data_IF_153233309060
#
_entry.id   IF_153233309060
#
_cell.length_a   1.000
_cell.length_b   1.000
_cell.length_c   1.000
_cell.angle_alpha   90.00
_cell.angle_beta   90.00
_cell.angle_gamma   90.00
#
_symmetry.space_group_name_H-M   'P 1'
#
loop_
_entity.id
_entity.type
_entity.pdbx_description
1 polymer ?
#
# COMPACT_ATOMS: atom_id res chain seq x y z
N UNK A 1 -30.86 -26.46 -8.94
CA UNK A 1 -31.09 -25.94 -7.16
C UNK A 1 -30.80 -24.44 -7.79
N UNK A 2 -31.82 -23.46 -8.05
CA UNK A 2 -31.97 -22.34 -8.94
C UNK A 2 -31.25 -21.41 -7.77
N UNK A 3 -30.42 -20.26 -8.59
CA UNK A 3 -30.18 -19.31 -7.45
C UNK A 3 -31.41 -18.38 -6.60
N UNK A 4 -31.51 -17.91 -5.60
CA UNK A 4 -32.19 -16.98 -4.80
C UNK A 4 -31.56 -15.76 -5.17
N UNK A 5 -31.35 -15.18 -5.86
CA UNK A 5 -30.35 -13.55 -5.72
C UNK A 5 -30.66 -13.17 -6.92
N UNK A 6 -31.57 -13.33 -7.83
CA UNK A 6 -32.30 -12.25 -9.13
C UNK A 6 -33.41 -12.18 -8.63
N UNK A 7 -33.95 -13.10 -7.69
CA UNK A 7 -35.33 -12.65 -7.21
C UNK A 7 -35.82 -11.11 -6.49
N UNK A 8 -35.03 -10.73 -5.79
CA UNK A 8 -34.97 -9.39 -5.26
C UNK A 8 -34.65 -8.25 -5.82
N UNK A 9 -33.86 -8.15 -6.92
CA UNK A 9 -33.49 -7.01 -7.52
C UNK A 9 -34.99 -6.78 -8.50
N UNK A 10 -35.73 -7.43 -8.55
CA UNK A 10 -37.16 -7.10 -9.46
C UNK A 10 -38.26 -6.93 -8.76
N UNK A 11 -38.09 -6.88 -7.26
CA UNK A 11 -39.28 -6.71 -6.53
C UNK A 11 -39.45 -5.25 -5.95
N UNK A 12 -38.02 -4.56 -6.59
CA UNK A 12 -37.90 -3.10 -6.03
C UNK A 12 -38.27 -1.99 -7.20
N UNK A 13 -38.22 -2.71 -8.02
CA UNK A 13 -38.13 -1.95 -9.38
C UNK A 13 -39.81 -1.60 -10.04
N UNK A 14 -40.76 -2.90 -8.95
CA UNK A 14 -42.14 -2.06 -9.78
C UNK A 14 -43.18 -1.59 -8.59
N UNK A 15 -42.53 -0.98 -7.30
CA UNK A 15 -43.10 -0.45 -6.11
C UNK A 15 -42.72 1.03 -6.79
N UNK A 16 -41.71 1.41 -7.23
CA UNK A 16 -41.63 2.78 -7.27
C UNK A 16 -42.10 3.34 -8.24
N UNK A 17 -42.95 2.82 -9.49
CA UNK A 17 -43.75 3.12 -10.42
C UNK A 17 -45.03 3.79 -9.86
N UNK A 18 -45.89 3.20 -8.87
CA UNK A 18 -47.00 3.05 -8.19
C UNK A 18 -47.45 4.36 -7.56
N UNK A 19 -46.68 5.52 -7.03
CA UNK A 19 -46.88 6.73 -6.00
C UNK A 19 -46.73 7.94 -7.08
N UNK A 20 -46.63 8.19 -8.45
CA UNK A 20 -46.43 9.47 -8.90
C UNK A 20 -47.67 9.78 -10.19
N UNK A 21 -48.61 8.87 -9.69
CA UNK A 21 -50.17 9.14 -10.30
C UNK A 21 -51.42 9.37 -9.55
N UNK A 22 -51.20 9.58 -8.47
CA UNK A 22 -52.31 9.42 -7.51
C UNK A 22 -52.67 10.97 -6.54
N UNK A 23 -52.06 11.91 -7.03
CA UNK A 23 -52.04 13.42 -6.39
C UNK A 23 -52.63 14.15 -7.64
N UNK A 24 -53.36 14.11 -8.23
CA UNK A 24 -53.94 14.87 -9.01
C UNK A 24 -55.69 15.14 -8.64
N UNK A 25 -55.96 16.82 -8.22
CA UNK A 25 -57.28 16.99 -7.73
C UNK A 25 -57.44 17.00 -6.53
N UNK A 26 -57.35 18.07 -5.62
CA UNK A 26 -57.89 18.88 -4.44
C UNK A 26 -57.24 19.84 -4.18
N UNK A 27 -57.34 20.87 -4.17
CA UNK A 27 -58.06 22.06 -3.65
C UNK A 27 -57.37 23.58 -4.19
N UNK A 28 -58.34 23.62 -5.22
CA UNK A 28 -58.94 25.24 -5.38
C UNK A 28 -59.88 25.31 -5.23
N UNK A 29 -60.61 26.71 -4.26
CA UNK A 29 -60.82 27.73 -4.58
C UNK A 29 -60.49 29.25 -3.62
N UNK A 30 -60.54 30.33 -4.56
CA UNK A 30 -60.50 31.31 -3.86
C UNK A 30 -59.27 32.32 -3.15
N UNK A 31 -58.72 32.78 -4.00
CA UNK A 31 -58.70 34.02 -3.74
C UNK A 31 -58.01 35.29 -5.30
N UNK A 32 -58.89 35.35 -6.27
CA UNK A 32 -58.65 36.07 -7.21
C UNK A 32 -59.47 37.63 -6.57
N UNK A 33 -58.28 39.14 -6.56
CA UNK A 33 -58.76 40.02 -6.43
C UNK A 33 -58.27 40.87 -5.23
N UNK A 34 -56.87 41.89 -5.80
CA UNK A 34 -57.12 43.04 -6.43
C UNK A 34 -55.37 43.29 -6.51
N UNK A 35 -55.19 43.95 -8.16
CA UNK A 35 -54.57 45.21 -8.48
C UNK A 35 -52.95 45.10 -8.59
N UNK A 36 -52.54 45.36 -9.50
CA UNK A 36 -51.47 46.29 -10.09
C UNK A 36 -50.20 46.15 -9.38
N UNK A 37 -49.18 45.61 -9.59
CA UNK A 37 -47.72 46.05 -9.41
C UNK A 37 -46.95 45.45 -9.77
N UNK A 38 -45.91 45.34 -11.07
CA UNK A 38 -45.16 44.50 -11.39
C UNK A 38 -44.00 45.23 -10.75
N UNK A 39 -43.20 44.92 -9.91
CA UNK A 39 -42.04 45.10 -9.46
C UNK A 39 -41.15 43.75 -8.75
N UNK A 40 -39.61 43.72 -9.68
CA UNK A 40 -39.68 42.15 -9.79
C UNK A 40 -39.34 41.29 -8.82
N UNK A 41 -39.42 40.11 -8.52
CA UNK A 41 -39.12 38.74 -7.19
C UNK A 41 -37.69 38.35 -7.35
N UNK A 42 -36.80 38.93 -6.72
CA UNK A 42 -35.82 38.68 -6.06
C UNK A 42 -35.72 36.85 -5.60
N UNK A 43 -36.97 36.44 -4.68
CA UNK A 43 -36.82 35.13 -3.39
C UNK A 43 -36.87 34.16 -4.32
N UNK A 44 -37.50 34.02 -5.75
CA UNK A 44 -37.31 33.06 -6.49
C UNK A 44 -36.08 32.49 -7.14
N UNK A 45 -35.85 33.55 -7.62
CA UNK A 45 -34.02 33.63 -8.45
C UNK A 45 -33.01 33.23 -7.08
N UNK A 46 -32.98 33.98 -6.11
CA UNK A 46 -32.27 33.58 -5.24
C UNK A 46 -32.46 31.75 -4.50
N UNK A 47 -33.38 31.50 -4.89
CA UNK A 47 -34.05 30.33 -4.29
C UNK A 47 -33.15 29.01 -5.53
N UNK A 48 -33.32 29.56 -6.16
CA UNK A 48 -32.84 28.71 -7.73
C UNK A 48 -31.39 28.88 -7.91
N UNK A 49 -30.88 29.95 -7.32
CA UNK A 49 -29.53 30.15 -7.44
C UNK A 49 -28.24 29.70 -6.38
N UNK A 50 -29.68 29.51 -5.35
CA UNK A 50 -28.79 28.87 -4.34
C UNK A 50 -28.52 27.21 -4.45
N UNK A 51 -29.70 26.68 -5.21
CA UNK A 51 -29.55 25.06 -5.48
C UNK A 51 -28.54 24.73 -6.27
N UNK A 52 -28.63 26.02 -7.34
CA UNK A 52 -27.54 25.50 -8.22
C UNK A 52 -26.11 25.94 -7.90
N UNK A 53 -25.82 26.93 -6.78
CA UNK A 53 -24.50 26.78 -6.00
C UNK A 53 -24.12 25.49 -5.41
N UNK A 54 -25.28 25.02 -4.70
CA UNK A 54 -25.17 23.70 -4.18
C UNK A 54 -24.38 22.51 -4.44
N UNK A 55 -25.16 22.48 -5.93
CA UNK A 55 -24.80 21.45 -6.67
C UNK A 55 -23.23 21.57 -7.49
N UNK A 56 -22.92 22.73 -7.53
CA UNK A 56 -21.70 22.97 -8.08
C UNK A 56 -20.50 22.69 -6.93
N UNK A 57 -20.76 23.26 -6.12
CA UNK A 57 -19.97 22.89 -4.88
C UNK A 57 -19.93 21.38 -4.33
N UNK A 58 -21.46 20.90 -4.30
CA UNK A 58 -21.26 19.17 -4.39
C UNK A 58 -19.67 18.53 -5.39
N UNK A 59 -20.24 18.70 -6.81
CA UNK A 59 -19.39 18.41 -8.05
C UNK A 59 -18.17 18.61 -7.69
N UNK A 60 -17.89 19.76 -7.15
CA UNK A 60 -16.55 20.30 -7.02
C UNK A 60 -15.95 18.87 -5.04
N UNK A 61 -16.84 19.02 -4.82
CA UNK A 61 -15.95 17.97 -3.54
C UNK A 61 -16.14 16.36 -3.94
N UNK A 62 -16.78 16.15 -4.94
CA UNK A 62 -16.46 14.85 -5.16
C UNK A 62 -15.50 14.74 -6.56
N UNK A 63 -14.98 15.67 -7.23
CA UNK A 63 -14.30 15.99 -8.27
C UNK A 63 -12.75 15.47 -7.42
N UNK A 64 -12.67 16.44 -6.06
CA UNK A 64 -11.65 16.72 -5.45
C UNK A 64 -11.75 15.21 -4.14
N UNK A 65 -12.40 14.82 -4.83
CA UNK A 65 -12.52 13.39 -3.40
C UNK A 65 -11.75 12.24 -4.40
N UNK A 66 -12.44 12.26 -6.23
CA UNK A 66 -12.42 11.33 -6.92
C UNK A 66 -10.29 11.62 -7.17
N UNK A 67 -9.91 12.75 -7.61
CA UNK A 67 -8.60 12.94 -7.68
C UNK A 67 -7.70 12.46 -6.31
N UNK A 68 -7.95 12.44 -5.43
CA UNK A 68 -7.89 12.18 -3.93
C UNK A 68 -7.40 10.47 -3.95
N UNK A 69 -8.29 9.89 -4.70
CA UNK A 69 -8.33 8.48 -4.73
C UNK A 69 -8.08 8.21 -5.51
N UNK A 70 -7.40 9.23 -6.90
CA UNK A 70 -6.48 8.23 -7.70
C UNK A 70 -5.17 8.54 -7.16
N UNK A 71 -4.77 9.83 -6.83
CA UNK A 71 -3.30 9.69 -6.06
C UNK A 71 -3.09 9.27 -4.99
N UNK A 72 -4.16 8.15 -4.96
CA UNK A 72 -4.25 6.82 -3.36
C UNK A 72 -3.91 5.65 -4.09
N UNK A 73 -4.15 5.43 -5.41
CA UNK A 73 -3.74 4.27 -6.25
C UNK A 73 -2.42 3.84 -5.72
N UNK A 74 -1.98 2.46 -6.01
CA UNK A 74 -1.27 1.56 -5.17
C UNK A 74 -0.40 1.72 -6.83
N UNK A 75 1.11 1.95 -6.54
CA UNK A 75 2.29 2.45 -7.24
C UNK A 75 2.10 4.02 -7.57
N UNK A 76 1.84 4.68 -7.10
CA UNK A 76 2.42 6.31 -7.32
C UNK A 76 3.39 6.53 -5.63
N UNK A 77 3.97 7.74 -6.23
CA UNK A 77 4.26 8.20 -4.80
C UNK A 77 3.71 9.09 -4.05
N UNK A 78 2.60 9.09 -4.42
CA UNK A 78 1.38 10.84 -4.18
C UNK A 78 0.36 10.59 -3.36
N UNK A 79 1.20 9.87 -2.30
CA UNK A 79 0.34 9.69 -1.45
C UNK A 79 0.48 10.70 -0.25
N UNK A 80 1.21 11.64 -0.24
CA UNK A 80 1.39 12.47 0.40
C UNK A 80 0.31 13.92 0.03
N UNK A 81 0.10 13.75 -1.28
CA UNK A 81 -0.68 14.56 -2.08
C UNK A 81 -2.11 13.93 -2.08
N UNK A 82 -2.78 12.96 -1.92
CA UNK A 82 -3.60 12.20 -1.41
C UNK A 82 -4.23 12.65 -0.04
N UNK A 83 -3.05 12.45 0.81
CA UNK A 83 -3.37 12.85 2.13
C UNK A 83 -4.08 14.45 2.37
N UNK A 84 -2.94 15.00 1.97
CA UNK A 84 -3.59 16.90 1.82
C UNK A 84 -4.84 17.30 1.25
N UNK A 85 -5.28 16.46 0.20
CA UNK A 85 -6.45 16.37 -0.60
C UNK A 85 -7.72 16.44 0.38
N UNK A 86 -7.51 15.00 0.88
CA UNK A 86 -8.20 14.58 1.85
C UNK A 86 -9.12 15.18 2.81
N UNK A 87 -7.55 15.52 3.45
CA UNK A 87 -7.46 16.90 4.36
C UNK A 87 -8.15 17.98 4.67
N UNK A 88 -7.59 18.70 3.41
CA UNK A 88 -8.46 19.81 2.97
C UNK A 88 -9.97 19.45 2.36
N UNK A 89 -10.63 18.18 2.13
CA UNK A 89 -11.79 17.86 1.97
C UNK A 89 -12.90 17.79 3.52
N UNK A 90 -11.48 17.43 4.20
CA UNK A 90 -12.24 17.43 5.45
C UNK A 90 -12.75 18.74 6.65
N UNK A 91 -11.59 19.83 6.12
CA UNK A 91 -11.35 20.86 6.44
C UNK A 91 -12.77 21.58 5.92
N UNK A 92 -13.27 21.10 4.67
CA UNK A 92 -14.39 22.35 4.02
C UNK A 92 -15.85 21.78 5.29
N UNK A 93 -16.49 22.86 5.79
CA UNK A 93 -17.76 22.49 6.25
C UNK A 93 -19.07 22.88 5.81
N UNK A 94 -18.70 22.94 4.50
CA UNK A 94 -20.10 22.89 3.18
C UNK A 94 -20.84 21.73 3.68
N UNK A 95 -22.28 21.68 3.31
CA UNK A 95 -22.89 20.79 3.60
C UNK A 95 -22.38 19.54 2.87
N UNK A 96 -22.19 19.95 1.61
CA UNK A 96 -22.08 18.99 0.47
C UNK A 96 -20.78 18.36 0.85
N UNK A 97 -19.51 19.11 1.44
CA UNK A 97 -18.31 18.44 1.82
C UNK A 97 -18.79 17.36 2.84
N UNK A 98 -19.55 17.97 3.73
CA UNK A 98 -19.88 16.92 5.13
C UNK A 98 -20.70 15.58 4.48
N UNK A 99 -20.95 15.42 3.61
CA UNK A 99 -21.92 13.99 2.93
C UNK A 99 -20.72 13.47 2.70
N UNK A 100 -19.44 13.77 2.25
CA UNK A 100 -18.19 12.93 1.62
C UNK A 100 -17.09 12.78 3.03
N UNK A 101 -17.07 13.17 4.01
CA UNK A 101 -16.50 12.99 4.92
C UNK A 101 -16.40 11.59 5.50
N UNK A 102 -17.70 10.97 5.59
CA UNK A 102 -16.91 9.44 6.32
C UNK A 102 -16.44 8.68 5.65
N UNK A 103 -16.25 9.17 3.85
CA UNK A 103 -15.88 8.34 2.94
C UNK A 103 -14.31 8.80 2.76
N UNK A 104 -14.09 10.03 2.79
CA UNK A 104 -12.82 10.69 3.44
C UNK A 104 -11.92 10.33 4.58
N UNK A 105 -12.24 9.99 5.82
CA UNK A 105 -12.13 9.56 6.82
C UNK A 105 -11.89 8.16 6.53
N UNK A 106 -12.28 7.08 5.84
CA UNK A 106 -12.33 5.72 5.69
C UNK A 106 -11.15 5.53 4.94
N UNK A 107 -10.74 6.61 3.88
CA UNK A 107 -9.62 6.37 2.53
C UNK A 107 -8.20 7.07 3.22
N UNK A 108 -8.01 7.63 4.37
CA UNK A 108 -7.16 8.54 5.22
C UNK A 108 -7.06 6.86 6.15
N UNK A 109 -7.64 6.15 6.73
CA UNK A 109 -7.29 4.95 7.75
C UNK A 109 -6.56 4.15 6.92
N UNK A 110 -7.11 3.98 5.70
CA UNK A 110 -6.65 2.88 4.74
C UNK A 110 -5.31 3.00 4.14
N UNK A 111 -5.11 4.30 3.98
CA UNK A 111 -3.80 5.33 3.46
C UNK A 111 -2.79 4.76 4.71
N UNK A 112 -3.35 5.15 6.51
CA UNK A 112 -2.29 5.45 7.10
C UNK A 112 -2.07 3.55 7.15
N UNK A 113 -2.95 2.96 7.52
CA UNK A 113 -2.81 1.34 7.35
C UNK A 113 -1.51 0.87 6.12
N UNK A 114 -1.61 1.28 5.03
CA UNK A 114 -0.79 1.31 4.03
C UNK A 114 0.27 1.43 4.14
N UNK A 115 0.58 3.14 4.89
CA UNK A 115 1.89 3.63 5.17
C UNK A 115 2.50 2.56 6.34
N UNK A 116 2.23 2.19 7.16
CA UNK A 116 2.68 1.34 8.26
C UNK A 116 3.01 -0.30 7.87
N UNK A 117 2.64 -0.47 6.74
CA UNK A 117 2.83 -2.16 5.87
C UNK A 117 4.20 -1.83 5.37
N UNK A 118 3.83 -0.49 4.86
CA UNK A 118 5.28 -0.16 4.23
C UNK A 118 6.55 0.56 4.76
N UNK A 119 6.39 0.84 6.22
CA UNK A 119 7.47 1.10 6.87
C UNK A 119 7.79 -0.27 7.51
N UNK A 120 7.21 -1.17 7.72
CA UNK A 120 7.23 -2.63 8.41
C UNK A 120 8.09 -3.57 7.07
N UNK A 121 7.71 -3.18 6.49
CA UNK A 121 8.48 -3.92 5.16
C UNK A 121 9.56 -3.54 5.03
N UNK A 122 10.07 -2.43 5.26
CA UNK A 122 11.47 -1.39 4.82
C UNK A 122 12.16 -1.82 5.81
N UNK A 123 11.75 -1.82 7.35
CA UNK A 123 12.49 -2.08 8.22
C UNK A 123 13.18 -3.60 8.41
N UNK A 124 12.17 -4.54 8.14
CA UNK A 124 12.45 -6.07 7.88
C UNK A 124 13.32 -6.14 6.75
N UNK A 125 13.00 -5.59 5.61
CA UNK A 125 14.21 -5.69 4.34
C UNK A 125 15.73 -5.19 5.02
N UNK A 126 15.66 -4.22 5.87
CA UNK A 126 17.05 -3.81 6.53
C UNK A 126 17.81 -4.89 7.40
N UNK A 127 17.08 -5.71 8.21
CA UNK A 127 17.09 -6.83 8.66
C UNK A 127 17.58 -7.94 8.33
N UNK A 128 17.16 -8.28 7.61
CA UNK A 128 17.71 -9.17 6.01
C UNK A 128 19.23 -8.78 5.66
N UNK A 129 19.16 -7.70 5.21
CA UNK A 129 20.40 -6.97 5.01
C UNK A 129 21.63 -7.31 5.60
N UNK A 130 21.07 -6.38 7.30
CA UNK A 130 22.10 -7.12 7.86
C UNK A 130 22.75 -7.57 8.63
N UNK A 131 22.00 -9.04 8.50
CA UNK A 131 21.88 -10.54 8.90
C UNK A 131 22.69 -11.22 7.59
N UNK A 132 22.26 -11.08 6.14
CA UNK A 132 23.13 -11.15 5.39
C UNK A 132 24.79 -10.42 5.28
N UNK A 133 25.20 -9.52 5.45
CA UNK A 133 26.27 -9.15 6.19
C UNK A 133 26.74 -9.80 6.74
N UNK A 134 26.51 -9.91 7.87
CA UNK A 134 27.00 -11.26 9.25
C UNK A 134 27.32 -12.33 9.11
N UNK A 135 26.31 -13.20 8.35
CA UNK A 135 26.69 -14.22 7.63
C UNK A 135 27.99 -14.21 6.24
N UNK A 136 28.06 -13.75 5.38
CA UNK A 136 28.84 -13.42 5.09
C UNK A 136 30.35 -12.77 5.47
N UNK A 137 30.67 -12.35 6.42
CA UNK A 137 31.43 -11.96 7.45
C UNK A 137 32.06 -13.08 8.26
N UNK A 138 31.38 -13.77 8.45
CA UNK A 138 30.86 -15.19 9.31
C UNK A 138 31.61 -16.11 8.11
N UNK A 139 31.30 -16.42 7.15
CA UNK A 139 31.72 -17.38 5.79
C UNK A 139 33.19 -16.79 5.78
N UNK A 140 33.73 -15.71 5.03
CA UNK A 140 35.28 -15.44 5.39
C UNK A 140 35.94 -15.55 6.68
N UNK A 141 35.04 -15.98 7.82
CA UNK A 141 36.04 -16.15 9.08
C UNK A 141 36.36 -17.66 8.88
N UNK A 142 35.35 -17.82 8.70
CA UNK A 142 35.55 -19.69 8.86
C UNK A 142 35.96 -20.12 7.40
N UNK A 143 36.36 -19.21 6.73
CA UNK A 143 37.52 -19.75 5.22
C UNK A 143 38.94 -19.48 5.85
N UNK A 144 38.84 -18.30 5.95
CA UNK A 144 40.27 -18.12 7.27
C UNK A 144 40.59 -19.06 8.07
N UNK A 145 39.77 -19.40 8.64
CA UNK A 145 40.13 -20.71 9.65
C UNK A 145 40.49 -21.98 9.31
N UNK A 146 39.63 -22.30 8.01
CA UNK A 146 39.91 -23.03 7.43
C UNK A 146 41.11 -23.70 6.64
N UNK A 147 41.62 -22.45 5.93
CA UNK A 147 42.68 -22.41 5.78
C UNK A 147 44.32 -22.41 6.24
N UNK A 148 44.06 -22.13 7.79
CA UNK A 148 44.90 -22.05 8.62
C UNK A 148 44.77 -23.38 9.27
N UNK A 149 43.93 -24.09 9.39
CA UNK A 149 43.89 -25.54 9.72
C UNK A 149 44.54 -26.43 8.86
N UNK A 150 44.45 -26.19 6.75
CA UNK A 150 44.80 -27.01 6.54
C UNK A 150 46.39 -26.89 6.81
N UNK A 151 47.03 -25.36 7.12
CA UNK A 151 48.57 -25.41 7.43
C UNK A 151 49.07 -25.84 8.15
N UNK A 152 48.31 -25.82 9.20
CA UNK A 152 48.62 -26.26 10.28
C UNK A 152 48.66 -28.26 9.75
N UNK A 153 47.95 -28.82 10.04
CA UNK A 153 47.99 -29.88 9.30
C UNK A 153 49.25 -30.37 8.22
N UNK A 154 49.24 -29.61 7.24
CA UNK A 154 50.33 -29.77 6.66
C UNK A 154 51.89 -29.75 7.57
N UNK A 155 51.91 -28.77 8.04
CA UNK A 155 53.35 -28.52 8.93
C UNK A 155 53.51 -30.17 9.95
N UNK A 156 52.05 -30.78 10.56
CA UNK A 156 51.93 -31.77 10.83
C UNK A 156 52.64 -33.11 10.39
N UNK A 157 51.85 -32.77 9.23
CA UNK A 157 52.46 -33.70 8.04
C UNK A 157 54.16 -34.46 7.72
N UNK A 158 54.89 -32.99 7.71
CA UNK A 158 55.76 -32.36 7.08
C UNK A 158 56.72 -32.89 8.95
N UNK A 159 56.22 -32.78 10.08
CA UNK A 159 57.23 -33.17 11.54
C UNK A 159 56.81 -34.65 11.40
N UNK A 160 55.59 -34.97 11.13
CA UNK A 160 55.56 -36.47 11.04
C UNK A 160 56.40 -37.20 10.05
N UNK A 161 56.93 -36.58 9.21
CA UNK A 161 57.50 -37.35 8.35
C UNK A 161 59.32 -37.03 8.33
N UNK A 162 59.57 -36.01 9.16
CA UNK A 162 60.97 -36.33 9.79
C UNK A 162 60.83 -36.89 10.60
N UNK A 163 60.43 -37.22 11.94
CA UNK A 163 60.43 -38.23 12.56
C UNK A 163 59.82 -39.62 12.20
N UNK A 164 59.40 -39.92 11.06
CA UNK A 164 59.99 -40.73 10.48
C UNK A 164 60.98 -41.32 9.93
N UNK A 165 61.82 -40.27 9.20
CA UNK A 165 62.95 -40.37 9.12
C UNK A 165 64.29 -40.37 10.36
N UNK A 166 63.89 -39.80 11.12
CA UNK A 166 64.97 -40.09 12.79
C UNK A 166 64.88 -41.08 13.20
N UNK A 167 63.86 -41.63 12.93
CA UNK A 167 63.21 -43.38 14.09
C UNK A 167 63.67 -44.36 13.10
N UNK A 168 64.05 -44.13 11.81
CA UNK A 168 64.75 -45.39 10.96
C UNK A 168 66.01 -45.05 10.66
N UNK A 169 67.16 -44.61 11.92
CA UNK A 169 68.60 -44.63 11.43
C UNK A 169 68.63 -45.91 10.56
N UNK A 170 69.57 -45.13 9.27
CA UNK A 170 69.89 -45.97 8.49
C UNK A 170 69.70 -47.80 8.06
N UNK A 171 68.72 -47.80 6.38
CA UNK A 171 69.23 -49.38 5.81
C UNK A 171 70.82 -48.28 5.66
N UNK A 172 71.68 -49.52 5.35
CA UNK A 172 73.25 -48.95 4.79
C UNK A 172 73.03 -49.03 3.46
N UNK A 173 73.12 -47.71 2.73
CA UNK A 173 73.44 -47.18 1.28
C UNK A 173 74.80 -48.86 0.83
N UNK A 174 74.64 -49.63 0.32
CA UNK A 174 75.12 -50.54 0.14
C UNK A 174 76.16 -50.13 -1.52
N UNK A 175 77.26 -49.33 -1.14
CA UNK A 175 77.93 -48.87 -2.22
C UNK A 175 78.15 -50.13 -3.30
N UNK A 176 77.63 -49.71 -4.09
CA UNK A 176 78.08 -50.55 -5.68
C UNK A 176 79.61 -50.66 -5.76
N UNK A 177 80.09 -51.80 -5.27
CA UNK A 177 81.51 -51.32 -5.51
C UNK A 177 81.37 -51.94 -7.35
N UNK A 178 82.25 -50.89 -7.45
CA UNK A 178 83.20 -51.05 -9.23
C UNK A 178 83.26 -52.54 -9.39
N UNK A 179 83.29 -53.11 -10.31
CA UNK A 179 84.50 -54.58 -10.97
C UNK A 179 84.91 -53.93 -11.83
N UNK A 180 86.20 -54.02 -12.16
CA UNK A 180 87.26 -53.40 -13.21
C UNK A 180 87.07 -55.15 -13.42
N UNK A 181 86.90 -55.30 -14.74
CA UNK A 181 87.92 -56.20 -15.33
C UNK A 181 87.14 -56.98 -16.83
#
# INVERSE_FOLDING_TARGET
>A
MPDARLHVVRAVSRAARRVCVRIARAVLPATLALLAGCAGLPARQAAEDDTSAAALAHEAAQQRLHTAVQAAQPGQERLATARRALESLLADDRAQARALHPYARALLEQLRVRQQVAALAEHLRRQLDELARASDAQALELDALRRQNAALQRQLEALAEIERELTLPGLPVRPRTGLPE
#
